data_IF_773187969543
#
_entry.id   IF_773187969543
#
_cell.length_a   1.000
_cell.length_b   1.000
_cell.length_c   1.000
_cell.angle_alpha   90.00
_cell.angle_beta   90.00
_cell.angle_gamma   90.00
#
_symmetry.space_group_name_H-M   'P 1'
#
loop_
_entity.id
_entity.type
_entity.pdbx_description
1 polymer ?
#
# COMPACT_ATOMS: atom_id res chain seq x y z
N UNK A 1 8.36 3.33 2.15
CA UNK A 1 7.79 4.37 1.11
C UNK A 1 7.38 4.43 -0.43
N UNK A 2 8.14 3.74 -1.29
CA UNK A 2 7.52 3.66 -2.57
C UNK A 2 6.35 3.20 -2.91
N UNK A 3 5.77 2.47 -2.55
CA UNK A 3 4.44 1.79 -2.75
C UNK A 3 3.22 2.54 -2.28
N UNK A 4 3.36 3.44 -1.28
CA UNK A 4 2.74 4.02 -0.30
C UNK A 4 2.60 5.41 -1.35
N UNK A 5 4.06 6.00 -1.84
CA UNK A 5 3.63 6.47 -2.61
C UNK A 5 3.09 6.86 -4.13
N UNK A 6 3.09 5.50 -4.91
CA UNK A 6 2.46 4.97 -5.61
C UNK A 6 0.87 5.19 -5.37
N UNK A 7 0.69 4.61 -4.24
CA UNK A 7 -0.96 4.45 -4.15
C UNK A 7 -1.09 5.63 -3.40
N UNK A 8 -0.57 7.07 -2.79
CA UNK A 8 -0.86 8.60 -2.92
C UNK A 8 -0.80 8.59 -4.44
N UNK A 9 -0.36 8.60 -5.30
CA UNK A 9 -0.74 9.64 -6.55
C UNK A 9 -1.87 8.84 -7.47
N UNK A 10 -2.32 7.37 -6.83
CA UNK A 10 -3.72 6.93 -7.52
C UNK A 10 -4.74 7.66 -7.02
N UNK A 11 -4.41 8.70 -5.61
CA UNK A 11 -5.69 9.39 -4.90
C UNK A 11 -5.40 10.97 -5.88
N UNK A 12 -4.31 11.34 -6.56
CA UNK A 12 -3.92 12.26 -6.95
C UNK A 12 -4.51 12.63 -8.39
N UNK A 13 -5.20 13.54 -8.84
CA UNK A 13 -6.03 13.94 -9.95
C UNK A 13 -4.80 14.28 -11.13
N UNK A 14 -5.15 13.11 -11.93
CA UNK A 14 -4.04 13.35 -13.23
C UNK A 14 -2.86 12.82 -12.86
N UNK A 15 -1.71 13.83 -13.53
CA UNK A 15 -0.53 13.24 -13.63
C UNK A 15 0.27 14.72 -12.41
N UNK A 16 -1.08 15.01 -11.71
CA UNK A 16 -0.13 15.98 -10.56
C UNK A 16 0.57 15.14 -9.56
N UNK A 17 1.23 15.49 -8.48
CA UNK A 17 2.31 15.32 -7.63
C UNK A 17 1.37 15.16 -6.64
N UNK A 18 1.48 14.12 -5.67
CA UNK A 18 1.24 13.76 -4.55
C UNK A 18 1.89 14.72 -3.84
N UNK A 19 1.18 14.63 -2.48
CA UNK A 19 1.31 15.21 -1.22
C UNK A 19 2.49 14.47 -0.58
N UNK A 20 3.50 15.18 0.21
CA UNK A 20 4.52 13.84 0.98
C UNK A 20 3.33 13.55 2.27
N UNK A 21 2.66 14.55 2.79
CA UNK A 21 1.67 13.85 3.84
C UNK A 21 0.50 12.34 3.52
N UNK A 22 0.65 12.44 2.48
CA UNK A 22 -0.18 11.55 1.73
C UNK A 22 0.69 10.36 2.07
N UNK A 23 1.77 10.37 1.03
CA UNK A 23 3.02 9.39 1.27
C UNK A 23 3.10 8.65 2.99
N UNK A 24 3.52 9.64 3.69
CA UNK A 24 3.78 9.09 4.89
C UNK A 24 2.43 8.59 5.86
N UNK A 25 1.15 9.12 5.63
CA UNK A 25 -0.08 8.69 6.14
C UNK A 25 -0.26 6.96 5.93
N UNK A 26 -0.04 7.02 4.80
CA UNK A 26 -0.51 5.63 4.13
C UNK A 26 0.90 4.74 4.44
N UNK A 27 2.10 5.34 4.59
CA UNK A 27 3.42 4.68 5.02
C UNK A 27 2.83 3.60 6.11
N UNK A 28 2.30 4.82 7.04
CA UNK A 28 1.80 4.22 8.57
C UNK A 28 0.96 3.13 9.10
N UNK A 29 0.25 2.88 7.80
CA UNK A 29 -0.66 1.93 7.95
C UNK A 29 -0.10 0.77 7.39
N UNK A 30 1.01 0.59 7.16
CA UNK A 30 1.51 -0.59 6.02
C UNK A 30 2.33 -1.51 7.63
N UNK A 31 1.87 -2.70 7.85
CA UNK A 31 2.37 -3.55 8.63
C UNK A 31 4.47 -3.43 8.12
N UNK A 32 5.09 -3.29 10.02
CA UNK A 32 6.51 -3.46 9.58
C UNK A 32 6.85 -4.57 8.69
N UNK A 33 7.62 -4.60 7.82
CA UNK A 33 8.58 -5.08 6.73
C UNK A 33 9.03 -6.70 7.68
N UNK A 34 8.40 -8.01 7.85
CA UNK A 34 8.41 -9.34 8.62
C UNK A 34 10.00 -9.75 7.02
N UNK A 35 10.95 -10.59 8.01
CA UNK A 35 11.43 -11.61 7.10
C UNK A 35 10.56 -12.62 7.16
N UNK A 36 10.77 -12.87 5.60
CA UNK A 36 9.98 -13.72 4.59
C UNK A 36 10.87 -15.68 4.58
N UNK A 37 10.77 -16.49 5.88
CA UNK A 37 11.53 -17.63 6.13
C UNK A 37 10.41 -18.74 4.91
N UNK A 38 10.95 -19.05 4.12
CA UNK A 38 10.66 -20.18 2.92
C UNK A 38 9.21 -19.76 2.30
N UNK A 39 8.85 -19.64 0.98
CA UNK A 39 7.99 -18.79 0.47
C UNK A 39 7.03 -20.73 0.26
N UNK A 40 6.26 -20.64 0.83
CA UNK A 40 5.26 -21.77 0.59
C UNK A 40 3.76 -21.29 0.07
N UNK A 41 3.88 -20.80 -1.44
CA UNK A 41 2.64 -20.47 -1.98
C UNK A 41 2.26 -19.25 -1.24
N UNK A 42 2.36 -17.97 -2.29
CA UNK A 42 1.38 -16.80 -2.38
C UNK A 42 0.00 -17.04 -2.71
N UNK A 43 -1.23 -17.56 -1.43
CA UNK A 43 -2.27 -17.43 -1.46
C UNK A 43 -2.68 -16.36 -0.85
N UNK A 44 -2.76 -14.85 -1.16
CA UNK A 44 -3.30 -14.46 -0.27
C UNK A 44 -3.68 -12.86 0.09
N UNK A 45 -3.25 -12.20 -1.59
CA UNK A 45 -4.18 -10.76 -1.34
C UNK A 45 -5.05 -11.29 -2.50
N UNK A 46 -6.19 -11.47 -1.75
CA UNK A 46 -7.02 -10.62 -2.64
C UNK A 46 -8.16 -11.54 -1.82
N UNK A 47 -8.60 -10.81 -0.40
CA UNK A 47 -10.27 -10.92 0.20
C UNK A 47 -10.14 -10.15 1.17
N UNK A 48 -11.18 -8.99 1.29
CA UNK A 48 -11.62 -8.44 2.31
C UNK A 48 -11.99 -7.00 2.36
N UNK A 49 -12.79 -6.01 1.84
CA UNK A 49 -13.77 -6.17 1.86
C UNK A 49 -15.19 -6.33 1.28
N UNK A 50 -16.00 -6.31 0.37
CA UNK A 50 -17.37 -5.77 0.04
C UNK A 50 -18.43 -6.08 0.65
N UNK A 51 -18.87 -6.22 1.70
CA UNK A 51 -19.91 -6.22 2.58
C UNK A 51 -20.77 -5.75 3.56
N UNK A 52 -22.05 -6.00 3.79
CA UNK A 52 -22.72 -6.71 2.93
C UNK A 52 -23.40 -5.57 1.59
#
# INVERSE_FOLDING_TARGET
MGIAAGAAMLLTPGTAACERADVERLFEQVAQPSEVTEVTEVTGMATGAIGP
#
